data_IF_159606989181
#
_entry.id   IF_159606989181
#
_cell.length_a   1.000
_cell.length_b   1.000
_cell.length_c   1.000
_cell.angle_alpha   90.00
_cell.angle_beta   90.00
_cell.angle_gamma   90.00
#
_symmetry.space_group_name_H-M   'P 1'
#
loop_
_entity.id
_entity.type
_entity.pdbx_description
1 polymer ?
#
# COMPACT_ATOMS: atom_id res chain seq x y z
N UNK A 1 11.51 5.61 47.71
CA UNK A 1 10.24 6.40 47.12
C UNK A 1 11.03 7.40 46.04
N UNK A 2 11.81 8.76 46.32
CA UNK A 2 12.44 9.77 46.37
C UNK A 2 13.65 9.24 45.20
N UNK A 3 14.06 8.17 45.28
CA UNK A 3 15.20 8.09 44.85
C UNK A 3 15.03 7.56 43.57
N UNK A 4 13.79 6.54 43.37
CA UNK A 4 13.39 5.92 42.56
C UNK A 4 12.49 6.54 41.38
N UNK A 5 12.20 7.59 41.80
CA UNK A 5 11.29 8.44 41.06
C UNK A 5 12.26 9.19 40.09
N UNK A 6 13.53 9.57 40.44
CA UNK A 6 14.52 10.59 39.73
C UNK A 6 14.84 9.56 39.15
N UNK A 7 15.24 8.36 39.09
CA UNK A 7 15.19 7.42 37.85
C UNK A 7 13.68 7.14 37.12
N UNK A 8 13.04 7.23 37.24
CA UNK A 8 11.89 6.53 36.75
C UNK A 8 10.99 7.93 35.59
N UNK A 9 11.11 8.98 36.28
CA UNK A 9 10.66 9.99 35.35
C UNK A 9 11.13 10.03 34.72
N UNK A 10 12.65 10.11 34.39
CA UNK A 10 13.27 10.80 32.79
C UNK A 10 13.32 9.55 32.08
N UNK A 11 13.18 8.07 32.20
CA UNK A 11 12.78 7.31 31.54
C UNK A 11 11.61 7.32 30.67
N UNK A 12 10.34 7.26 31.67
CA UNK A 12 9.14 7.59 31.13
C UNK A 12 9.08 8.68 30.51
N UNK A 13 9.58 10.18 30.30
CA UNK A 13 9.68 10.80 29.37
C UNK A 13 10.04 10.54 28.16
N UNK A 14 11.18 10.14 28.50
CA UNK A 14 11.84 9.50 26.90
C UNK A 14 11.02 8.36 26.30
N UNK A 15 10.36 7.56 26.79
CA UNK A 15 9.77 6.64 26.32
C UNK A 15 8.52 7.12 25.66
N UNK A 16 7.97 8.64 26.54
CA UNK A 16 6.56 9.04 26.27
C UNK A 16 7.02 9.96 24.82
N UNK A 17 8.12 10.16 24.88
CA UNK A 17 8.62 11.04 23.16
C UNK A 17 8.97 9.86 22.40
N UNK A 18 9.60 8.90 22.40
CA UNK A 18 9.73 7.96 21.46
C UNK A 18 8.13 7.25 21.09
N UNK A 19 6.94 7.33 22.18
CA UNK A 19 5.82 6.44 21.64
C UNK A 19 5.07 7.74 20.50
N UNK A 20 5.08 8.88 21.03
CA UNK A 20 4.62 9.97 20.38
C UNK A 20 5.05 10.58 18.95
N UNK A 21 6.26 10.42 18.98
CA UNK A 21 7.16 9.91 17.56
C UNK A 21 6.61 9.41 16.67
N UNK A 22 6.50 7.41 17.08
CA UNK A 22 6.18 6.95 16.28
C UNK A 22 5.21 7.01 15.63
N UNK A 23 3.68 7.48 16.28
CA UNK A 23 2.43 8.04 15.20
C UNK A 23 2.80 8.88 14.69
N UNK A 24 3.63 9.92 14.88
CA UNK A 24 3.65 11.25 13.96
C UNK A 24 4.79 10.37 13.02
N UNK A 25 5.35 9.75 12.59
CA UNK A 25 5.93 9.50 11.79
C UNK A 25 5.81 7.76 11.06
N UNK A 26 4.86 7.16 11.51
CA UNK A 26 4.10 5.52 10.79
C UNK A 26 3.99 5.62 9.72
N UNK A 27 3.30 6.84 9.16
CA UNK A 27 3.20 6.87 7.75
C UNK A 27 4.32 7.17 7.17
N UNK A 28 4.77 8.13 7.38
CA UNK A 28 5.82 8.14 5.93
C UNK A 28 7.47 7.13 6.27
N UNK A 29 7.55 6.44 7.41
CA UNK A 29 8.48 5.79 7.53
C UNK A 29 7.63 4.41 6.70
N UNK A 30 6.37 4.55 6.27
CA UNK A 30 5.77 3.23 5.53
C UNK A 30 5.87 3.39 4.34
N UNK A 31 5.79 4.93 3.95
CA UNK A 31 5.36 5.36 2.38
C UNK A 31 6.70 6.14 1.79
N UNK A 32 7.22 7.14 3.10
CA UNK A 32 8.81 8.52 1.72
C UNK A 32 9.62 7.50 2.31
N UNK A 33 9.97 7.42 3.25
CA UNK A 33 11.81 6.71 3.71
C UNK A 33 11.98 5.92 2.91
N UNK A 34 11.25 4.54 2.83
CA UNK A 34 11.67 3.35 1.64
C UNK A 34 12.26 4.02 0.47
N UNK A 35 11.24 5.11 -0.45
CA UNK A 35 11.95 5.66 -1.50
C UNK A 35 13.22 6.56 -1.39
N UNK A 36 14.10 7.25 -0.08
CA UNK A 36 15.03 7.57 -0.39
C UNK A 36 16.05 6.70 -0.91
N UNK A 37 16.98 7.69 -1.17
CA UNK A 37 18.10 6.40 -1.33
C UNK A 37 19.35 6.71 -0.22
N UNK A 38 19.21 5.64 0.17
CA UNK A 38 20.07 5.69 1.80
C UNK A 38 21.12 4.99 1.44
N UNK A 39 22.41 5.03 2.32
CA UNK A 39 23.51 4.30 2.15
C UNK A 39 23.37 3.02 2.53
N UNK A 40 24.36 2.42 1.85
CA UNK A 40 24.34 0.43 2.34
C UNK A 40 24.24 0.49 3.53
N UNK A 41 24.94 1.00 4.33
CA UNK A 41 25.34 1.19 5.95
C UNK A 41 23.86 1.20 6.86
N UNK A 42 22.92 1.48 6.15
CA UNK A 42 21.24 1.66 6.67
C UNK A 42 20.97 0.44 7.54
N UNK A 43 20.37 -0.19 8.56
CA UNK A 43 20.27 -0.85 9.23
C UNK A 43 18.45 -1.59 8.65
N UNK A 44 18.29 -2.29 8.88
CA UNK A 44 16.82 -2.47 8.43
C UNK A 44 15.87 -2.27 9.44
N UNK A 45 14.98 -2.00 8.89
CA UNK A 45 14.11 -0.99 9.73
C UNK A 45 13.02 -1.72 10.98
N UNK A 46 13.82 -2.87 11.35
CA UNK A 46 13.53 -3.74 12.66
C UNK A 46 14.35 -3.02 13.94
N UNK A 47 15.13 -2.77 13.33
CA UNK A 47 16.30 -2.50 14.40
C UNK A 47 16.70 -1.44 14.89
N UNK A 48 15.60 -0.34 14.65
CA UNK A 48 15.51 0.99 14.82
C UNK A 48 14.43 0.85 16.14
N UNK A 49 13.65 0.01 16.57
CA UNK A 49 12.81 0.11 17.90
C UNK A 49 13.46 -0.31 18.80
N UNK A 50 14.82 -1.54 18.35
CA UNK A 50 15.22 -1.94 19.34
C UNK A 50 16.41 -1.23 19.98
N UNK A 51 16.68 -0.72 19.00
CA UNK A 51 17.92 0.25 19.33
C UNK A 51 17.24 1.32 20.25
N UNK A 52 16.23 2.21 19.47
CA UNK A 52 15.97 3.43 20.20
C UNK A 52 15.38 3.20 21.64
N UNK A 53 14.80 2.00 22.10
CA UNK A 53 14.12 1.28 23.13
C UNK A 53 15.52 1.42 24.49
N UNK A 54 16.73 0.79 23.80
CA UNK A 54 18.02 0.80 24.68
C UNK A 54 18.41 2.37 24.76
N UNK A 55 18.61 3.42 23.87
CA UNK A 55 18.76 4.54 23.91
C UNK A 55 17.86 5.26 25.10
N UNK A 56 16.74 5.30 25.32
CA UNK A 56 16.22 5.65 25.89
C UNK A 56 15.76 5.82 27.53
N UNK A 57 16.28 4.33 27.68
CA UNK A 57 16.56 3.87 28.86
C UNK A 57 17.69 4.16 29.38
N UNK A 58 19.05 4.47 28.38
CA UNK A 58 19.49 5.17 29.04
C UNK A 58 19.93 5.95 29.06
N UNK A 59 19.58 6.80 28.15
CA UNK A 59 18.98 8.43 28.19
C UNK A 59 18.58 8.91 29.71
N UNK A 60 17.59 8.22 30.05
CA UNK A 60 16.64 8.69 31.38
C UNK A 60 17.20 7.87 32.64
N UNK A 61 17.99 6.88 32.57
CA UNK A 61 19.29 6.85 33.29
C UNK A 61 20.16 7.36 33.76
N UNK A 62 20.79 8.03 32.87
CA UNK A 62 21.63 9.22 32.70
C UNK A 62 21.61 10.34 33.34
N UNK A 63 19.81 11.02 33.07
CA UNK A 63 19.94 12.30 33.78
C UNK A 63 19.44 11.60 35.15
N UNK A 64 18.60 10.93 35.19
CA UNK A 64 18.34 10.14 36.93
C UNK A 64 19.38 10.29 37.60
N UNK A 65 20.43 9.24 37.62
CA UNK A 65 21.79 9.72 38.22
C UNK A 65 22.41 11.51 38.62
N UNK A 66 21.99 12.04 37.75
CA UNK A 66 22.50 13.61 37.96
C UNK A 66 21.60 14.43 38.58
N UNK A 67 20.46 14.22 38.59
CA UNK A 67 18.83 14.09 39.35
C UNK A 67 19.58 13.70 41.07
N UNK A 68 19.53 12.34 41.47
CA UNK A 68 19.91 11.91 42.95
C UNK A 68 21.19 12.44 43.72
N UNK A 69 22.36 12.67 42.62
CA UNK A 69 23.43 13.68 42.86
C UNK A 69 23.44 15.35 43.01
N UNK A 70 21.87 15.64 43.26
CA UNK A 70 21.85 16.98 43.07
C UNK A 70 22.67 18.22 42.49
N UNK A 71 22.58 17.23 41.34
CA UNK A 71 23.03 18.35 40.22
C UNK A 71 22.48 19.23 39.29
N UNK A 72 22.96 20.32 38.94
CA UNK A 72 22.86 21.46 38.49
C UNK A 72 21.40 21.96 37.65
N UNK A 73 20.89 22.81 37.34
CA UNK A 73 19.53 22.95 36.60
C UNK A 73 19.95 23.86 35.17
N UNK A 74 21.34 23.81 34.57
CA UNK A 74 22.01 23.89 33.65
C UNK A 74 21.96 22.11 32.82
N UNK A 75 22.38 21.34 32.98
CA UNK A 75 22.36 19.77 32.72
C UNK A 75 21.29 19.36 32.52
N UNK A 76 20.38 19.72 33.70
CA UNK A 76 18.41 19.37 33.14
C UNK A 76 18.05 20.01 32.01
N UNK A 77 18.90 21.49 31.89
CA UNK A 77 17.82 22.20 30.53
C UNK A 77 18.78 21.72 29.15
N UNK A 78 19.66 21.30 29.59
CA UNK A 78 20.47 20.71 28.09
C UNK A 78 19.60 19.54 27.63
N UNK A 79 19.79 18.74 28.74
CA UNK A 79 18.91 17.12 28.25
C UNK A 79 17.66 17.43 28.12
N UNK A 80 16.52 18.61 28.01
CA UNK A 80 15.45 18.69 28.28
C UNK A 80 15.26 19.05 26.52
N UNK A 81 16.39 20.00 26.03
CA UNK A 81 16.64 20.86 24.83
C UNK A 81 16.73 19.56 24.01
N UNK A 82 17.78 18.81 24.44
CA UNK A 82 17.90 17.57 22.87
C UNK A 82 16.88 16.87 23.49
N UNK A 83 15.96 16.32 24.06
CA UNK A 83 14.78 15.59 23.74
C UNK A 83 14.02 16.11 23.13
N UNK A 84 13.65 17.48 22.90
CA UNK A 84 12.87 18.39 22.25
C UNK A 84 13.18 17.83 20.48
N UNK A 85 14.43 18.78 20.57
CA UNK A 85 15.44 18.46 19.50
C UNK A 85 15.38 17.24 18.82
N UNK A 86 15.47 15.82 19.52
CA UNK A 86 15.29 14.62 19.21
C UNK A 86 13.78 14.23 18.75
N UNK A 87 12.56 15.21 19.37
CA UNK A 87 11.03 14.88 18.83
C UNK A 87 11.18 15.77 17.79
N UNK A 88 10.97 17.11 17.88
CA UNK A 88 11.46 17.70 16.28
C UNK A 88 12.10 17.03 15.51
N UNK A 89 13.10 16.27 15.54
CA UNK A 89 13.51 16.05 13.92
C UNK A 89 12.72 15.10 13.24
N UNK A 90 11.90 13.99 14.51
CA UNK A 90 11.00 13.30 13.52
C UNK A 90 10.03 13.99 13.06
N UNK A 91 9.63 15.04 13.27
CA UNK A 91 8.71 15.88 12.56
C UNK A 91 8.93 16.58 11.43
N UNK A 92 10.61 16.94 11.59
CA UNK A 92 11.11 17.92 10.56
C UNK A 92 11.26 16.89 9.36
N UNK A 93 11.79 16.21 9.78
CA UNK A 93 12.14 15.09 9.07
C UNK A 93 11.06 13.84 8.51
N UNK A 94 10.48 13.17 9.11
CA UNK A 94 9.68 12.09 8.49
C UNK A 94 7.82 13.14 7.76
N UNK A 95 7.22 13.59 9.09
CA UNK A 95 5.92 14.18 9.03
C UNK A 95 6.03 15.10 8.10
N UNK A 96 7.00 15.97 8.16
CA UNK A 96 7.46 17.45 7.02
C UNK A 96 7.79 16.95 6.01
N UNK A 97 8.62 15.80 6.04
CA UNK A 97 9.24 15.13 4.72
C UNK A 97 10.20 16.26 4.29
N UNK A 98 11.04 17.21 5.06
CA UNK A 98 11.91 17.70 4.96
C UNK A 98 13.38 17.50 5.59
N UNK A 99 14.26 17.09 4.56
CA UNK A 99 15.65 16.52 4.53
C UNK A 99 16.44 17.57 4.82
N UNK A 100 16.14 19.02 4.45
CA UNK A 100 17.35 19.38 4.73
C UNK A 100 16.92 20.51 6.40
N UNK A 101 15.62 20.34 6.64
CA UNK A 101 15.21 20.80 7.65
C UNK A 101 15.52 19.73 8.79
N UNK A 102 15.64 18.33 8.58
CA UNK A 102 15.87 17.23 9.61
C UNK A 102 17.33 17.08 9.92
N UNK A 103 18.16 17.21 8.67
CA UNK A 103 19.40 17.78 8.51
C UNK A 103 20.04 18.68 9.55
N UNK A 104 19.71 19.87 9.37
CA UNK A 104 19.52 21.05 10.47
C UNK A 104 19.42 20.96 12.03
N UNK A 105 18.35 20.39 12.20
CA UNK A 105 17.77 19.90 13.08
C UNK A 105 18.53 18.53 14.11
N UNK A 106 18.91 17.30 13.33
CA UNK A 106 20.25 16.47 13.82
C UNK A 106 21.63 17.23 13.95
N UNK A 107 21.87 18.48 13.29
CA UNK A 107 23.43 18.36 13.54
C UNK A 107 23.22 19.67 14.68
N UNK A 108 21.62 20.63 14.96
CA UNK A 108 22.07 20.61 16.50
C UNK A 108 21.91 19.82 17.14
N UNK A 109 20.99 19.26 17.42
CA UNK A 109 20.76 18.06 18.11
C UNK A 109 22.42 17.14 18.59
N UNK A 110 23.14 16.60 17.29
CA UNK A 110 24.40 16.55 18.35
C UNK A 110 25.46 17.45 18.89
N UNK A 111 25.26 18.95 18.59
CA UNK A 111 25.58 19.58 19.31
C UNK A 111 25.36 19.85 20.37
N UNK A 112 23.85 19.84 21.13
CA UNK A 112 23.04 19.82 22.07
C UNK A 112 23.65 18.07 23.16
N UNK A 113 23.49 17.53 22.21
CA UNK A 113 24.55 16.46 23.25
C UNK A 113 25.46 16.03 23.20
N UNK A 114 26.24 16.58 22.68
CA UNK A 114 27.68 17.28 23.22
C UNK A 114 28.39 17.58 24.15
N UNK A 115 27.50 18.94 24.16
CA UNK A 115 27.35 19.92 25.21
C UNK A 115 26.79 19.02 26.62
N UNK A 116 26.05 18.23 26.65
CA UNK A 116 25.33 17.43 27.68
C UNK A 116 26.35 16.96 27.86
N UNK A 117 27.05 15.85 27.24
CA UNK A 117 28.15 14.54 27.74
C UNK A 117 29.13 15.22 28.68
N UNK A 118 29.25 16.49 27.89
CA UNK A 118 30.80 17.52 28.33
C UNK A 118 30.30 17.93 29.59
N UNK A 119 29.30 18.41 29.93
CA UNK A 119 28.40 19.07 31.30
C UNK A 119 28.46 18.07 32.44
N UNK A 120 27.85 16.63 32.04
CA UNK A 120 27.92 15.84 32.61
C UNK A 120 28.93 15.10 33.16
N UNK A 121 29.56 14.84 32.24
CA UNK A 121 31.39 14.23 32.35
C UNK A 121 32.11 14.93 33.59
N UNK A 122 31.76 16.30 33.54
CA UNK A 122 32.28 17.01 34.79
C UNK A 122 31.96 16.36 35.96
N UNK A 123 30.88 16.11 36.14
CA UNK A 123 30.08 15.13 37.55
C UNK A 123 29.66 14.56 37.61
N UNK A 124 29.40 13.20 36.78
CA UNK A 124 29.26 11.76 36.81
C UNK A 124 29.60 11.59 35.35
N UNK A 125 31.20 10.73 35.11
CA UNK A 125 31.27 9.90 34.54
C UNK A 125 30.67 8.89 33.90
N UNK A 126 29.64 8.08 34.76
CA UNK A 126 29.00 7.08 34.35
C UNK A 126 27.52 7.69 33.80
N UNK A 127 26.92 8.65 34.38
CA UNK A 127 25.66 9.58 33.48
C UNK A 127 26.55 9.62 32.31
N UNK A 128 27.60 10.34 31.90
CA UNK A 128 27.67 10.98 30.59
C UNK A 128 28.41 9.51 29.72
N UNK A 129 29.07 8.62 30.60
CA UNK A 129 28.99 6.93 29.52
C UNK A 129 27.87 6.54 29.12
N UNK A 130 26.89 6.80 29.79
CA UNK A 130 25.21 6.23 29.55
C UNK A 130 24.67 6.71 28.23
N UNK A 131 25.02 8.04 27.96
CA UNK A 131 24.83 9.05 26.64
C UNK A 131 25.56 8.57 25.58
N UNK A 132 26.73 7.75 25.27
CA UNK A 132 27.22 7.80 24.22
C UNK A 132 26.76 6.89 23.46
N UNK A 133 26.38 5.98 24.03
CA UNK A 133 25.57 5.28 22.63
C UNK A 133 24.36 6.18 21.84
N UNK A 134 24.15 7.01 22.49
CA UNK A 134 23.23 7.59 22.08
C UNK A 134 24.03 8.91 20.84
N UNK A 135 25.12 9.57 21.35
CA UNK A 135 25.80 10.05 20.12
C UNK A 135 25.98 9.65 19.24
N UNK A 136 26.72 7.98 19.62
CA UNK A 136 27.24 7.40 18.36
C UNK A 136 25.47 7.40 17.69
N UNK A 137 24.69 6.94 17.75
CA UNK A 137 23.20 6.97 17.22
C UNK A 137 23.15 8.31 16.19
N UNK A 138 23.04 9.43 17.03
CA UNK A 138 22.85 10.84 16.22
C UNK A 138 23.84 10.98 15.37
N UNK A 139 25.11 10.68 15.50
CA UNK A 139 26.11 11.33 14.63
C UNK A 139 26.10 9.96 13.24
N UNK A 140 25.84 8.35 13.85
CA UNK A 140 25.03 7.77 12.37
C UNK A 140 23.71 8.61 11.60
N UNK A 141 22.33 8.90 12.21
CA UNK A 141 21.52 9.38 11.85
C UNK A 141 22.23 10.76 11.04
N UNK A 142 23.01 11.36 11.75
CA UNK A 142 23.54 13.18 10.83
C UNK A 142 24.18 12.28 9.16
N UNK A 143 24.84 11.33 9.38
CA UNK A 143 25.45 11.04 8.21
C UNK A 143 24.71 10.50 7.26
N UNK A 144 23.52 9.51 7.60
CA UNK A 144 22.20 9.02 6.90
C UNK A 144 21.85 10.26 6.61
N UNK A 145 20.99 11.08 7.19
CA UNK A 145 20.47 12.42 6.72
C UNK A 145 21.48 13.20 5.67
N UNK A 146 22.82 13.86 6.32
CA UNK A 146 23.23 14.40 4.90
C UNK A 146 23.64 13.17 3.98
N UNK A 147 23.55 12.07 4.13
CA UNK A 147 23.56 10.75 2.13
C UNK A 147 22.43 11.52 1.70
N UNK A 148 21.26 11.27 2.21
CA UNK A 148 19.98 11.77 1.88
C UNK A 148 20.28 13.00 1.39
N UNK A 149 20.01 13.76 2.07
CA UNK A 149 20.16 15.60 1.25
C UNK A 149 20.94 15.48 0.16
N UNK A 150 22.21 14.74 -0.24
CA UNK A 150 22.90 15.20 -1.00
C UNK A 150 22.64 13.80 -2.20
N UNK A 151 22.19 13.13 -2.44
CA UNK A 151 21.54 12.15 -2.73
C UNK A 151 20.09 11.69 -3.31
N UNK A 152 19.11 12.45 -3.00
CA UNK A 152 17.62 12.57 -2.25
C UNK A 152 16.96 12.81 -3.60
N UNK A 153 16.08 11.92 -3.72
CA UNK A 153 15.47 11.89 -5.14
C UNK A 153 16.40 12.11 -6.30
N UNK A 154 16.46 11.38 -7.84
CA UNK A 154 16.61 11.60 -8.76
C UNK A 154 16.05 13.38 -8.80
N UNK A 155 17.02 14.07 -9.21
CA UNK A 155 16.03 15.31 -10.13
C UNK A 155 15.44 15.26 -11.17
N UNK A 156 14.24 15.14 -11.55
CA UNK A 156 13.57 15.24 -12.59
C UNK A 156 14.69 16.46 -13.62
N UNK A 157 15.56 16.39 -14.23
CA UNK A 157 16.07 17.29 -14.79
C UNK A 157 15.46 17.27 -15.89
N UNK A 158 15.25 19.12 -16.32
CA UNK A 158 14.77 19.69 -17.30
C UNK A 158 15.99 19.45 -18.44
N UNK A 159 15.15 18.25 -19.60
CA UNK A 159 15.78 17.97 -20.77
C UNK A 159 15.68 18.88 -21.56
N UNK A 160 16.87 20.25 -21.14
CA UNK A 160 16.93 21.23 -22.65
C UNK A 160 17.85 20.05 -23.67
N UNK A 161 17.34 19.91 -24.58
CA UNK A 161 17.70 19.62 -25.51
C UNK A 161 19.51 19.63 -25.91
N UNK A 162 20.26 19.00 -25.67
CA UNK A 162 21.93 19.48 -26.40
C UNK A 162 22.15 18.11 -27.18
N UNK A 163 22.30 18.33 -28.15
CA UNK A 163 22.57 17.23 -29.37
C UNK A 163 24.44 16.86 -28.79
N UNK A 164 24.85 15.61 -28.59
CA UNK A 164 26.11 15.29 -28.72
C UNK A 164 25.91 13.83 -29.26
N UNK A 165 26.00 13.05 -30.26
CA UNK A 165 26.28 12.22 -30.74
C UNK A 165 27.32 11.57 -30.40
N UNK A 166 27.06 10.13 -29.96
CA UNK A 166 27.87 9.06 -29.95
C UNK A 166 27.30 7.95 -29.78
N UNK A 167 27.16 6.84 -31.30
CA UNK A 167 26.73 6.16 -31.34
C UNK A 167 27.01 4.73 -30.93
N UNK A 168 26.39 3.77 -30.19
CA UNK A 168 26.71 2.50 -29.43
C UNK A 168 24.81 1.97 -30.24
N UNK A 169 25.30 1.36 -30.93
CA UNK A 169 23.92 0.29 -31.16
C UNK A 169 23.79 -0.38 -30.80
N UNK A 170 22.08 -1.10 -30.18
CA UNK A 170 21.21 -2.32 -30.36
C UNK A 170 20.09 -1.77 -29.81
N UNK A 171 18.71 -2.56 -30.37
CA UNK A 171 17.47 -2.24 -30.43
C UNK A 171 16.34 -2.26 -29.84
N UNK A 172 15.08 -1.94 -29.87
CA UNK A 172 13.93 -1.73 -29.12
C UNK A 172 13.67 -1.34 -28.25
N UNK A 173 13.12 -0.34 -28.34
CA UNK A 173 12.47 0.71 -27.22
C UNK A 173 11.42 -0.11 -26.89
N UNK A 174 11.42 -1.01 -25.91
CA UNK A 174 10.47 -1.68 -24.99
C UNK A 174 9.76 -0.60 -24.09
N UNK A 175 8.44 -0.05 -24.52
CA UNK A 175 7.42 0.82 -23.94
C UNK A 175 7.34 0.82 -22.72
N UNK A 176 8.16 1.11 -21.65
CA UNK A 176 7.32 0.80 -20.51
C UNK A 176 5.97 1.17 -20.54
N UNK A 177 4.82 0.36 -19.87
CA UNK A 177 3.44 0.15 -19.37
C UNK A 177 3.18 1.00 -17.93
N UNK A 178 2.79 1.85 -18.51
CA UNK A 178 2.03 2.79 -17.24
C UNK A 178 0.50 2.37 -16.82
N UNK A 179 0.53 2.13 -15.89
CA UNK A 179 -0.97 1.34 -15.18
C UNK A 179 -1.86 3.20 -15.15
N UNK A 180 -3.17 3.22 -15.17
CA UNK A 180 -3.99 3.93 -14.86
C UNK A 180 -5.22 3.52 -14.07
N UNK A 181 -5.61 4.55 -13.62
CA UNK A 181 -6.85 4.15 -12.44
C UNK A 181 -8.30 3.71 -13.59
N UNK A 182 -8.61 3.14 -12.90
CA UNK A 182 -9.57 1.93 -13.44
C UNK A 182 -10.81 3.68 -13.70
N UNK A 183 -11.66 3.76 -14.95
CA UNK A 183 -12.70 4.38 -14.98
C UNK A 183 -13.92 3.49 -14.22
N UNK A 184 -14.70 4.49 -13.72
CA UNK A 184 -15.68 3.77 -13.49
C UNK A 184 -17.02 4.12 -13.69
N UNK A 185 -18.29 3.19 -13.84
CA UNK A 185 -19.21 3.41 -14.49
C UNK A 185 -20.26 4.05 -13.84
N UNK A 186 -20.13 4.47 -12.67
CA UNK A 186 -20.91 5.22 -11.39
C UNK A 186 -20.25 6.74 -11.15
N UNK A 187 -20.72 7.60 -10.64
CA UNK A 187 -20.37 8.75 -9.37
C UNK A 187 -20.21 8.70 -8.59
N UNK A 188 -18.95 9.22 -7.79
CA UNK A 188 -18.28 9.44 -6.58
C UNK A 188 -19.35 9.04 -5.34
N UNK A 189 -20.75 9.23 -5.79
CA UNK A 189 -22.00 9.59 -4.72
C UNK A 189 -23.06 8.37 -4.68
N UNK A 190 -22.93 7.16 -5.93
CA UNK A 190 -23.64 6.75 -6.61
C UNK A 190 -23.92 5.59 -5.52
N UNK A 191 -22.68 4.75 -4.84
CA UNK A 191 -23.18 4.01 -3.41
C UNK A 191 -23.64 4.63 -2.25
N UNK A 192 -23.92 5.68 -2.35
CA UNK A 192 -24.60 6.04 -0.68
C UNK A 192 -25.69 5.54 -0.69
N UNK A 193 -26.33 5.42 0.91
CA UNK A 193 -25.64 5.46 1.64
C UNK A 193 -24.47 4.16 2.21
N UNK A 194 -24.64 3.47 1.58
CA UNK A 194 -23.84 1.91 1.88
C UNK A 194 -22.43 2.05 1.91
N UNK A 195 -22.07 2.68 0.90
CA UNK A 195 -20.43 3.52 0.91
C UNK A 195 -20.59 4.86 0.66
N UNK A 196 -20.11 5.48 1.83
CA UNK A 196 -20.66 7.15 1.67
C UNK A 196 -19.22 7.51 0.50
N UNK A 197 -20.04 9.29 0.31
CA UNK A 197 -18.53 9.74 -1.00
C UNK A 197 -17.43 9.83 0.12
N UNK A 198 -17.70 10.06 1.35
CA UNK A 198 -16.02 10.14 2.26
C UNK A 198 -15.05 9.01 2.05
N UNK A 199 -16.09 7.23 2.28
CA UNK A 199 -15.52 6.33 1.99
C UNK A 199 -14.85 6.13 0.26
N UNK A 200 -15.78 6.60 -0.39
CA UNK A 200 -15.65 6.25 -1.65
C UNK A 200 -14.10 7.02 -2.29
N UNK A 201 -14.05 8.66 -1.75
CA UNK A 201 -13.16 9.51 -1.93
C UNK A 201 -11.58 9.15 -1.75
N UNK A 202 -11.51 8.43 -0.33
CA UNK A 202 -10.55 8.08 0.46
C UNK A 202 -10.10 6.63 -0.08
N UNK A 203 -11.21 6.04 -0.25
CA UNK A 203 -10.77 4.49 -1.06
C UNK A 203 -10.15 4.53 -2.18
N UNK A 204 -11.40 4.96 -2.86
CA UNK A 204 -10.59 5.05 -4.74
C UNK A 204 -9.83 6.14 -5.04
N UNK A 205 -10.09 7.40 -4.52
CA UNK A 205 -9.33 8.46 -4.90
C UNK A 205 -8.12 8.86 -4.16
N UNK A 206 -7.53 8.08 -3.14
CA UNK A 206 -6.23 8.10 -2.45
C UNK A 206 -5.77 6.53 -2.12
N UNK A 207 -6.56 6.11 -1.81
CA UNK A 207 -5.71 4.11 -1.57
C UNK A 207 -5.25 3.55 -3.19
N UNK A 208 -6.55 3.35 -3.72
CA UNK A 208 -5.73 3.08 -4.81
C UNK A 208 -5.36 4.19 -5.82
N UNK A 209 -5.39 5.02 -5.93
CA UNK A 209 -4.48 5.76 -6.65
C UNK A 209 -3.21 5.89 -6.13
N UNK A 210 -2.90 5.92 -4.77
CA UNK A 210 -1.14 5.68 -4.25
C UNK A 210 -0.90 4.78 -4.94
N UNK A 211 -1.38 3.13 -4.68
CA UNK A 211 -0.89 1.87 -5.50
C UNK A 211 -0.34 2.08 -6.78
N UNK A 212 -1.59 3.04 -7.47
CA UNK A 212 -1.58 2.70 -9.34
C UNK A 212 -0.09 3.70 -9.30
N UNK A 213 -0.18 4.98 -8.26
CA UNK A 213 1.36 5.70 -8.36
C UNK A 213 2.98 4.96 -8.17
N UNK A 214 2.46 4.58 -6.84
CA UNK A 214 3.78 2.98 -6.33
C UNK A 214 4.46 2.56 -7.35
N UNK A 215 3.07 1.58 -7.95
CA UNK A 215 3.42 0.86 -8.83
C UNK A 215 4.38 1.35 -10.29
N UNK A 216 3.59 2.08 -10.75
CA UNK A 216 4.27 3.15 -11.63
C UNK A 216 5.61 3.23 -11.83
N UNK A 217 6.19 4.08 -10.18
CA UNK A 217 7.44 4.56 -10.04
C UNK A 217 8.32 3.00 -9.70
N UNK A 218 7.61 1.87 -9.31
CA UNK A 218 8.48 0.63 -9.29
C UNK A 218 8.98 -0.03 -10.15
N UNK A 219 7.96 0.06 -11.17
CA UNK A 219 8.33 -1.16 -12.37
C UNK A 219 9.66 -0.76 -13.10
N UNK A 220 10.00 1.00 -13.50
CA UNK A 220 11.28 1.24 -14.74
C UNK A 220 12.29 0.80 -14.59
N UNK A 221 12.99 -0.15 -15.13
CA UNK A 221 14.17 -0.93 -15.15
C UNK A 221 14.00 -2.44 -14.32
N UNK A 222 12.94 -3.23 -14.59
CA UNK A 222 12.75 -4.15 -13.09
C UNK A 222 12.32 -4.76 -14.83
N UNK A 223 12.13 -6.41 -14.70
CA UNK A 223 11.29 -7.58 -15.40
C UNK A 223 9.72 -7.33 -15.48
N UNK A 224 8.93 -6.53 -15.25
CA UNK A 224 7.99 -5.75 -15.06
C UNK A 224 7.34 -4.96 -15.93
N UNK A 225 8.15 -4.20 -16.28
CA UNK A 225 8.08 -2.50 -16.64
C UNK A 225 6.86 -2.32 -18.10
N UNK A 226 7.00 -3.68 -19.16
CA UNK A 226 6.46 -4.06 -19.64
C UNK A 226 5.21 -5.23 -19.83
N UNK A 227 4.84 -5.30 -18.65
CA UNK A 227 4.03 -6.38 -17.93
C UNK A 227 2.52 -5.81 -17.94
N UNK A 228 1.56 -6.68 -17.95
CA UNK A 228 0.07 -6.06 -17.48
C UNK A 228 0.26 -6.06 -16.18
N UNK A 229 -0.55 -6.11 -15.78
CA UNK A 229 -1.02 -5.86 -14.24
C UNK A 229 -1.47 -6.98 -13.92
N UNK A 230 -1.89 -8.20 -14.46
CA UNK A 230 -2.25 -9.19 -14.01
C UNK A 230 -1.22 -10.05 -13.75
N UNK A 231 -0.54 -9.94 -15.36
CA UNK A 231 1.14 -10.72 -15.44
C UNK A 231 2.19 -9.98 -13.96
N UNK A 232 2.13 -8.83 -13.59
CA UNK A 232 2.62 -8.54 -12.28
C UNK A 232 1.90 -8.76 -11.15
N UNK A 233 1.09 -9.02 -10.77
CA UNK A 233 0.43 -10.01 -9.46
C UNK A 233 0.69 -11.68 -9.52
N UNK A 234 1.18 -12.03 -10.69
CA UNK A 234 1.53 -13.63 -11.15
C UNK A 234 2.52 -13.90 -10.59
N UNK A 235 3.34 -12.87 -10.76
CA UNK A 235 5.30 -13.29 -11.22
C UNK A 235 5.95 -12.25 -10.37
N UNK A 236 5.74 -10.89 -9.31
CA UNK A 236 6.11 -10.23 -8.86
C UNK A 236 6.45 -10.87 -7.27
N UNK A 237 7.04 -10.22 -6.34
CA UNK A 237 7.18 -10.36 -4.80
C UNK A 237 7.22 -8.84 -4.47
N UNK A 238 7.12 -8.99 -2.96
CA UNK A 238 7.75 -7.73 -1.81
C UNK A 238 6.60 -6.71 -2.41
N UNK A 239 7.52 -5.42 -3.03
CA UNK A 239 6.99 -3.90 -3.20
C UNK A 239 6.14 -4.04 -4.31
N UNK A 240 6.56 -4.71 -5.25
CA UNK A 240 6.10 -4.76 -6.78
C UNK A 240 4.59 -5.15 -6.81
N UNK A 241 5.07 -6.25 -6.35
CA UNK A 241 3.42 -7.26 -6.02
C UNK A 241 2.68 -6.90 -5.27
N UNK A 242 3.14 -5.57 -3.84
CA UNK A 242 2.04 -5.47 -3.36
C UNK A 242 1.23 -4.25 -3.96
N UNK A 243 1.89 -3.25 -4.56
CA UNK A 243 1.53 -2.35 -5.56
C UNK A 243 0.17 -2.76 -6.11
N UNK A 244 0.84 -4.25 -7.07
CA UNK A 244 0.46 -4.45 -8.28
C UNK A 244 -0.99 -5.12 -7.85
N UNK A 245 -0.91 -5.92 -6.70
CA UNK A 245 -1.76 -6.81 -6.01
C UNK A 245 -3.08 -5.55 -5.69
N UNK A 246 -2.61 -5.03 -5.04
CA UNK A 246 -3.38 -3.57 -4.37
C UNK A 246 -4.32 -3.29 -5.53
N UNK A 247 -3.40 -2.32 -5.92
CA UNK A 247 -4.02 -1.86 -7.47
C UNK A 247 -5.26 -2.65 -8.29
N UNK A 248 -4.66 -3.67 -8.57
CA UNK A 248 -5.48 -4.74 -9.27
C UNK A 248 -7.01 -5.56 -8.27
N UNK A 249 -6.61 -5.63 -7.26
CA UNK A 249 -7.86 -6.06 -6.08
C UNK A 249 -8.82 -4.72 -6.01
N UNK A 250 -8.45 -3.34 -5.75
CA UNK A 250 -9.43 -2.58 -5.49
C UNK A 250 -9.88 -2.43 -6.86
N UNK A 251 -8.78 -2.27 -8.40
CA UNK A 251 -10.18 -2.19 -9.58
C UNK A 251 -11.32 -3.58 -10.22
N UNK A 252 -11.11 -4.49 -9.07
CA UNK A 252 -11.80 -5.33 -9.09
C UNK A 252 -13.09 -5.26 -8.64
N UNK A 253 -12.87 -4.38 -7.42
CA UNK A 253 -13.72 -4.48 -6.00
C UNK A 253 -14.86 -3.45 -6.83
N UNK A 254 -14.20 -2.06 -7.33
CA UNK A 254 -14.91 -1.26 -7.48
C UNK A 254 -15.92 -1.59 -9.05
N UNK A 255 -15.46 -2.38 -9.69
CA UNK A 255 -16.06 -2.33 -11.32
C UNK A 255 -16.80 -3.62 -10.38
N UNK A 256 -17.38 -4.03 -10.08
CA UNK A 256 -18.00 -5.38 -9.41
C UNK A 256 -19.16 -4.48 -8.65
N UNK A 257 -18.98 -3.37 -7.95
CA UNK A 257 -20.04 -2.39 -7.39
C UNK A 257 -21.39 -1.95 -8.77
N UNK A 258 -22.59 -1.49 -7.99
CA UNK A 258 -23.07 -1.00 -8.34
C UNK A 258 -24.39 -0.06 -7.35
N UNK A 259 -24.59 0.94 -7.93
CA UNK A 259 -25.54 1.53 -7.54
C UNK A 259 -27.19 0.53 -7.55
N UNK A 260 -27.40 0.60 -8.85
CA UNK A 260 -28.26 0.01 -9.32
C UNK A 260 -28.39 -1.91 -9.39
N UNK A 261 -28.12 -2.54 -8.05
CA UNK A 261 -28.20 -3.63 -8.15
C UNK A 261 -29.18 -4.40 -9.26
N UNK A 262 -29.29 -5.44 -9.74
CA UNK A 262 -30.16 -6.31 -10.40
C UNK A 262 -30.70 -7.85 -9.43
N UNK A 263 -31.23 -8.49 -9.68
CA UNK A 263 -30.93 -9.51 -8.97
C UNK A 263 -30.16 -10.90 -10.26
N UNK A 264 -29.46 -11.44 -8.72
CA UNK A 264 -28.74 -12.52 -9.28
C UNK A 264 -29.11 -13.71 -10.54
N UNK A 265 -28.46 -13.73 -12.00
CA UNK A 265 -28.90 -14.48 -12.89
C UNK A 265 -29.24 -15.99 -12.48
N UNK A 266 -30.19 -16.41 -13.00
CA UNK A 266 -30.48 -17.58 -12.30
C UNK A 266 -29.16 -18.61 -12.81
N UNK A 267 -28.38 -18.24 -13.97
CA UNK A 267 -27.26 -19.81 -13.80
C UNK A 267 -25.98 -19.30 -12.83
N UNK A 268 -26.09 -18.41 -12.41
CA UNK A 268 -25.39 -17.76 -11.55
C UNK A 268 -25.63 -18.36 -9.97
N UNK A 269 -27.09 -18.55 -9.44
CA UNK A 269 -27.50 -18.87 -8.47
C UNK A 269 -27.59 -20.47 -8.70
N UNK A 270 -27.65 -21.43 -9.44
CA UNK A 270 -27.49 -22.63 -9.58
C UNK A 270 -25.71 -23.20 -9.74
N UNK A 271 -25.22 -22.09 -10.35
CA UNK A 271 -23.91 -22.71 -9.97
C UNK A 271 -23.05 -22.31 -8.25
N UNK A 272 -23.71 -21.32 -7.73
CA UNK A 272 -23.38 -21.57 -6.49
C UNK A 272 -24.28 -22.19 -5.59
N UNK A 273 -25.35 -22.64 -5.99
CA UNK A 273 -26.06 -23.57 -5.13
C UNK A 273 -25.36 -25.27 -4.83
N UNK A 274 -24.73 -25.57 -6.70
CA UNK A 274 -23.90 -26.54 -7.17
C UNK A 274 -22.92 -26.67 -5.97
N UNK A 275 -22.60 -25.92 -5.90
CA UNK A 275 -21.16 -26.01 -4.88
C UNK A 275 -21.12 -25.84 -3.22
N UNK A 276 -21.96 -24.76 -3.01
CA UNK A 276 -22.05 -24.52 -1.96
C UNK A 276 -23.45 -24.82 -1.14
N UNK A 277 -24.53 -25.59 -1.62
CA UNK A 277 -26.01 -25.91 -1.39
C UNK A 277 -26.79 -25.20 -1.55
N UNK A 278 -26.37 -24.19 -1.37
CA UNK A 278 -27.53 -22.71 -1.65
C UNK A 278 -27.29 -21.31 -1.66
N UNK A 279 -27.51 -20.70 -2.23
CA UNK A 279 -26.95 -18.97 -2.58
C UNK A 279 -27.04 -18.34 -0.98
N UNK A 280 -27.90 -18.46 -0.35
CA UNK A 280 -28.30 -18.71 1.22
C UNK A 280 -26.65 -18.81 1.97
N UNK A 281 -26.47 -20.67 1.53
CA UNK A 281 -25.40 -21.30 2.86
C UNK A 281 -24.01 -20.46 2.17
N UNK A 282 -24.08 -20.03 0.72
CA UNK A 282 -22.61 -19.24 0.42
C UNK A 282 -22.50 -18.06 0.55
N UNK A 283 -24.06 -16.82 0.60
CA UNK A 283 -23.85 -15.85 1.78
C UNK A 283 -23.39 -15.56 3.04
N UNK A 284 -23.63 -16.88 4.03
CA UNK A 284 -23.53 -17.34 5.00
C UNK A 284 -22.23 -17.51 5.26
N UNK A 285 -21.38 -18.24 4.71
CA UNK A 285 -19.75 -18.39 4.32
C UNK A 285 -18.69 -18.08 3.95
N UNK A 286 -19.30 -16.66 3.13
CA UNK A 286 -18.84 -15.59 2.48
C UNK A 286 -18.59 -14.88 3.79
N UNK A 287 -20.45 -14.74 4.60
CA UNK A 287 -19.81 -12.96 5.21
C UNK A 287 -19.20 -13.75 7.12
N UNK A 288 -19.53 -15.11 6.88
CA UNK A 288 -18.05 -15.73 7.84
C UNK A 288 -16.86 -15.28 8.09
N UNK A 289 -16.22 -16.09 6.33
CA UNK A 289 -15.00 -15.45 5.95
C UNK A 289 -14.39 -14.45 6.30
N UNK A 290 -15.12 -13.31 5.63
CA UNK A 290 -14.84 -11.60 5.50
C UNK A 290 -14.98 -11.28 6.94
N UNK A 291 -16.07 -11.32 8.07
CA UNK A 291 -15.90 -11.31 9.57
C UNK A 291 -14.45 -11.64 10.51
N UNK A 292 -14.37 -13.33 9.69
CA UNK A 292 -13.35 -13.73 10.45
C UNK A 292 -11.96 -13.68 10.31
N UNK A 293 -11.45 -13.19 9.00
CA UNK A 293 -10.25 -12.53 8.67
C UNK A 293 -9.59 -11.94 9.70
N UNK A 294 -8.41 -12.00 10.36
CA UNK A 294 -8.17 -10.90 11.20
C UNK A 294 -6.69 -10.21 10.43
N UNK A 295 -7.20 -8.63 10.66
CA UNK A 295 -6.03 -7.56 10.31
C UNK A 295 -6.71 -7.37 8.64
N UNK A 296 -5.81 -6.75 8.19
CA UNK A 296 -5.97 -6.58 6.69
C UNK A 296 -5.90 -7.68 5.72
N UNK A 297 -7.19 -7.45 4.84
CA UNK A 297 -6.83 -8.24 3.50
C UNK A 297 -8.54 -8.75 3.12
N UNK A 298 -8.84 -9.35 2.12
CA UNK A 298 -9.49 -9.80 1.27
C UNK A 298 -10.37 -10.86 1.17
N UNK A 299 -11.64 -11.20 0.78
CA UNK A 299 -12.23 -12.15 1.11
C UNK A 299 -12.83 -12.71 -0.54
N UNK A 300 -12.59 -13.28 -1.33
CA UNK A 300 -12.84 -13.65 -2.14
C UNK A 300 -13.81 -15.16 -2.47
N UNK A 301 -14.85 -15.11 -3.80
CA UNK A 301 -14.75 -16.19 -4.12
C UNK A 301 -13.89 -16.48 -5.37
N UNK A 302 -14.13 -17.26 -5.68
CA UNK A 302 -12.58 -17.61 -6.58
C UNK A 302 -13.14 -19.28 -7.38
N UNK A 303 -13.03 -19.45 -8.54
CA UNK A 303 -13.34 -20.93 -9.35
C UNK A 303 -11.41 -21.38 -9.51
N UNK A 304 -11.44 -22.09 -9.20
CA UNK A 304 -10.47 -23.28 -9.91
C UNK A 304 -10.61 -23.77 -10.62
N UNK A 305 -9.55 -24.30 -11.64
CA UNK A 305 -8.99 -24.73 -12.80
C UNK A 305 -10.88 -25.54 -13.82
N UNK A 306 -11.29 -26.38 -13.10
CA UNK A 306 -12.51 -27.52 -13.14
C UNK A 306 -13.68 -26.34 -13.00
N UNK A 307 -13.69 -24.71 -12.94
CA UNK A 307 -15.04 -24.09 -12.52
C UNK A 307 -15.70 -24.68 -11.60
N UNK A 308 -14.95 -24.93 -10.11
CA UNK A 308 -15.63 -25.17 -9.32
C UNK A 308 -15.52 -24.25 -8.18
N UNK A 309 -16.12 -23.35 -7.77
CA UNK A 309 -16.24 -22.03 -6.88
C UNK A 309 -16.14 -22.67 -5.27
N UNK A 310 -15.22 -21.40 -4.43
CA UNK A 310 -14.78 -21.78 -3.54
C UNK A 310 -14.48 -20.55 -3.06
N UNK A 311 -14.29 -20.10 -1.70
CA UNK A 311 -14.66 -19.03 -0.73
C UNK A 311 -12.84 -19.30 -0.29
N UNK A 312 -12.11 -18.33 -0.58
CA UNK A 312 -10.77 -17.69 0.14
C UNK A 312 -10.23 -16.14 0.50
N UNK A 313 -9.58 -16.55 1.67
CA UNK A 313 -9.23 -15.21 2.49
C UNK A 313 -8.02 -15.11 2.35
N UNK A 314 -7.48 -14.05 2.18
CA UNK A 314 -5.98 -13.68 1.63
C UNK A 314 -5.73 -12.31 2.64
N UNK A 315 -4.88 -12.84 3.35
CA UNK A 315 -4.33 -11.06 4.19
C UNK A 315 -3.56 -10.17 3.29
N UNK A 316 -3.69 -9.38 3.82
CA UNK A 316 -2.95 -7.69 3.39
C UNK A 316 -3.16 -7.60 1.56
N UNK A 317 -2.51 -7.91 1.07
CA UNK A 317 -2.72 -7.70 -0.71
C UNK A 317 -2.63 -9.13 -1.32
N UNK A 318 -2.92 -9.73 -0.70
CA UNK A 318 -3.00 -11.72 -1.36
C UNK A 318 -3.98 -11.64 -2.27
N UNK A 319 -3.88 -12.48 -3.37
CA UNK A 319 -5.09 -12.22 -4.44
C UNK A 319 -4.79 -13.99 -4.73
N UNK A 320 -5.81 -14.46 -4.92
CA UNK A 320 -6.22 -15.66 -5.62
C UNK A 320 -5.41 -16.37 -7.07
N UNK A 321 -4.95 -15.50 -7.88
CA UNK A 321 -4.68 -15.54 -9.13
C UNK A 321 -2.92 -15.94 -8.81
N UNK A 322 -2.58 -15.60 -7.74
CA UNK A 322 -1.13 -16.62 -7.43
C UNK A 322 -1.09 -18.09 -6.73
N UNK A 323 -2.45 -18.59 -6.84
CA UNK A 323 -2.56 -19.71 -6.61
C UNK A 323 -3.23 -20.89 -7.68
N UNK A 324 -3.57 -20.53 -8.93
CA UNK A 324 -3.90 -20.44 -10.25
C UNK A 324 -5.78 -20.67 -10.21
N UNK A 325 -6.02 -19.77 -9.10
CA UNK A 325 -7.64 -19.63 -8.99
C UNK A 325 -8.03 -18.36 -9.88
N UNK A 326 -9.06 -18.56 -10.52
CA UNK A 326 -9.80 -17.33 -11.42
C UNK A 326 -10.77 -16.39 -10.13
N UNK A 327 -10.33 -15.40 -9.74
CA UNK A 327 -11.16 -14.29 -8.94
C UNK A 327 -12.57 -14.12 -9.65
N UNK A 328 -13.68 -14.37 -9.14
CA UNK A 328 -14.76 -14.19 -9.45
C UNK A 328 -16.00 -12.79 -8.73
N UNK A 329 -15.57 -12.79 -7.26
CA UNK A 329 -15.87 -12.12 -6.72
C UNK A 329 -15.17 -11.31 -5.31
N UNK A 330 -15.07 -10.04 -4.74
CA UNK A 330 -14.42 -10.04 -3.69
C UNK A 330 -15.01 -9.03 -2.54
N UNK A 331 -14.84 -9.00 -1.65
CA UNK A 331 -14.94 -7.70 -0.37
C UNK A 331 -13.75 -7.42 0.03
N UNK A 332 -13.38 -6.20 -0.07
CA UNK A 332 -12.49 -5.45 0.89
C UNK A 332 -12.24 -5.28 2.26
N UNK A 333 -11.67 -5.97 3.24
CA UNK A 333 -12.33 -5.64 4.75
C UNK A 333 -11.25 -5.23 5.76
N UNK A 334 -10.00 -4.52 4.43
CA UNK A 334 -9.43 -3.15 5.31
C UNK A 334 -10.33 -2.60 5.76
N UNK A 335 -9.78 -1.94 7.36
CA UNK A 335 -10.48 -0.86 7.61
C UNK A 335 -10.71 0.22 7.08
N UNK A 336 -9.73 0.57 6.28
CA UNK A 336 -9.97 1.50 5.55
C UNK A 336 -11.00 1.69 4.49
N UNK A 337 -11.63 0.71 4.39
CA UNK A 337 -13.03 0.33 3.12
C UNK A 337 -14.35 0.57 4.15
N UNK A 338 -14.42 0.99 5.60
CA UNK A 338 -15.68 0.59 6.01
C UNK A 338 -15.45 1.63 7.08
N UNK A 339 -14.53 2.19 7.80
CA UNK A 339 -14.27 2.72 8.87
C UNK A 339 -14.48 4.38 9.69
N UNK A 340 -15.16 4.58 7.98
CA UNK A 340 -15.43 5.79 8.32
C UNK A 340 -16.85 6.00 8.56
N UNK A 341 -17.82 4.93 7.36
CA UNK A 341 -18.73 4.30 7.95
C UNK A 341 -19.74 3.74 9.11
N UNK A 342 -19.00 2.40 9.03
CA UNK A 342 -19.18 1.48 10.15
C UNK A 342 -18.37 1.60 11.34
N UNK A 343 -16.78 1.93 11.47
CA UNK A 343 -16.13 2.11 12.78
C UNK A 343 -15.83 0.76 12.38
N UNK A 344 -15.86 -0.23 13.93
CA UNK A 344 -15.22 -1.02 14.28
C UNK A 344 -16.50 -2.09 14.04
N UNK A 345 -17.50 -1.79 13.46
CA UNK A 345 -19.12 -2.52 13.04
C UNK A 345 -18.52 -3.34 11.23
N UNK A 346 -17.89 -4.34 11.25
CA UNK A 346 -17.15 -5.00 10.05
C UNK A 346 -18.44 -5.63 9.20
N UNK A 347 -19.60 -6.50 10.18
CA UNK A 347 -20.01 -7.01 10.34
C UNK A 347 -21.57 -6.36 9.63
N UNK A 348 -21.83 -5.36 9.64
CA UNK A 348 -22.77 -4.42 9.37
C UNK A 348 -21.96 -3.41 8.21
N UNK A 349 -21.09 -3.65 7.64
CA UNK A 349 -20.26 -3.11 6.67
C UNK A 349 -20.57 -4.56 5.21
N UNK A 350 -20.21 -5.58 5.68
CA UNK A 350 -20.67 -6.77 4.82
C UNK A 350 -21.71 -6.98 4.35
N UNK A 351 -22.88 -6.58 5.56
CA UNK A 351 -24.05 -6.87 5.32
C UNK A 351 -24.70 -5.84 4.50
N UNK A 352 -24.18 -4.35 4.13
CA UNK A 352 -24.29 -3.79 3.51
C UNK A 352 -23.95 -4.25 2.40
N UNK A 353 -22.79 -4.35 2.01
CA UNK A 353 -21.83 -4.80 0.87
C UNK A 353 -22.68 -5.54 -0.30
N UNK A 354 -23.71 -6.44 0.52
CA UNK A 354 -24.53 -7.58 -0.02
C UNK A 354 -25.52 -6.85 -1.43
N UNK A 355 -26.12 -5.86 -1.08
CA UNK A 355 -26.28 -4.94 -1.87
C UNK A 355 -26.45 -4.37 -2.73
N UNK A 356 -24.47 -3.87 -2.56
CA UNK A 356 -24.31 -3.47 -3.97
C UNK A 356 -22.69 -4.08 -5.19
N UNK A 357 -23.64 -5.63 -4.94
CA UNK A 357 -23.27 -6.08 -6.12
C UNK A 357 -23.26 -6.21 -7.60
N UNK A 358 -22.77 -5.80 -8.56
CA UNK A 358 -23.36 -6.64 -9.71
C UNK A 358 -23.01 -7.91 -10.03
N UNK A 359 -24.15 -8.69 -9.83
CA UNK A 359 -24.03 -9.68 -9.89
C UNK A 359 -24.39 -10.24 -11.75
N UNK A 360 -24.75 -9.26 -12.71
CA UNK A 360 -24.18 -9.27 -14.21
C UNK A 360 -22.46 -9.59 -14.39
N UNK A 361 -21.65 -8.65 -13.56
CA UNK A 361 -20.16 -9.16 -13.49
C UNK A 361 -19.48 -9.87 -13.05
N UNK A 362 -20.58 -10.59 -11.91
CA UNK A 362 -19.93 -11.46 -11.25
C UNK A 362 -20.29 -12.81 -11.81
N UNK A 363 -21.58 -12.76 -13.00
CA UNK A 363 -21.67 -13.98 -14.11
C UNK A 363 -20.95 -13.97 -14.86
N UNK A 364 -20.63 -13.23 -15.51
CA UNK A 364 -19.67 -12.72 -16.40
C UNK A 364 -18.61 -13.59 -16.29
N UNK A 365 -17.80 -13.37 -15.46
CA UNK A 365 -16.75 -13.35 -14.99
C UNK A 365 -16.68 -15.59 -15.03
N UNK A 366 -17.87 -15.91 -14.78
CA UNK A 366 -17.80 -17.81 -14.34
C UNK A 366 -18.13 -18.05 -15.87
N UNK A 367 -19.54 -16.92 -16.85
CA UNK A 367 -20.07 -17.62 -17.76
C UNK A 367 -19.42 -16.88 -18.91
N UNK A 368 -17.96 -16.32 -19.56
CA UNK A 368 -17.98 -15.31 -20.25
C UNK A 368 -18.79 -15.45 -21.59
N UNK A 369 -19.38 -14.48 -21.98
CA UNK A 369 -20.08 -13.89 -22.85
C UNK A 369 -19.07 -14.07 -24.51
N UNK A 370 -19.70 -15.06 -25.25
CA UNK A 370 -19.04 -14.69 -26.57
C UNK A 370 -20.06 -13.39 -27.48
N UNK A 371 -19.26 -13.16 -28.21
CA UNK A 371 -19.71 -12.03 -28.97
C UNK A 371 -19.44 -12.39 -30.78
N UNK A 372 -20.64 -12.74 -31.18
CA UNK A 372 -20.59 -12.73 -33.18
C UNK A 372 -20.39 -11.14 -33.48
N UNK A 373 -19.66 -11.52 -34.63
CA UNK A 373 -19.78 -10.44 -35.50
C UNK A 373 -20.76 -10.23 -36.08
N UNK A 374 -21.35 -9.17 -36.41
CA UNK A 374 -22.67 -8.82 -37.18
C UNK A 374 -22.36 -8.93 -38.98
N UNK A 375 -21.03 -8.99 -38.95
CA UNK A 375 -20.70 -9.09 -40.53
C UNK A 375 -19.84 -10.49 -41.22
N UNK A 376 -20.03 -10.80 -40.34
CA UNK A 376 -19.28 -12.25 -40.29
C UNK A 376 -19.40 -13.03 -39.32
N UNK A 377 -19.42 -14.43 -40.04
CA UNK A 377 -19.67 -15.62 -38.70
C UNK A 377 -18.07 -15.78 -37.36
N UNK A 378 -17.36 -14.62 -37.71
CA UNK A 378 -16.54 -14.21 -36.72
C UNK A 378 -17.27 -14.29 -35.06
N UNK A 379 -16.81 -15.23 -34.07
CA UNK A 379 -16.86 -15.12 -32.57
C UNK A 379 -15.50 -14.80 -31.77
N UNK A 380 -15.92 -13.47 -30.89
CA UNK A 380 -15.03 -13.53 -29.97
C UNK A 380 -15.32 -14.32 -28.64
N UNK A 381 -14.48 -15.09 -28.11
CA UNK A 381 -14.33 -15.95 -27.18
C UNK A 381 -13.43 -15.62 -26.26
N UNK A 382 -14.08 -14.42 -24.87
CA UNK A 382 -13.19 -14.06 -23.75
C UNK A 382 -11.91 -15.38 -23.67
N UNK A 383 -12.57 -16.53 -23.36
CA UNK A 383 -11.40 -17.57 -22.97
C UNK A 383 -9.92 -17.63 -24.17
N UNK A 384 -9.94 -17.07 -25.36
CA UNK A 384 -9.53 -17.23 -26.18
C UNK A 384 -8.43 -16.23 -26.31
N UNK A 385 -8.97 -14.84 -26.08
CA UNK A 385 -9.03 -13.42 -26.44
C UNK A 385 -8.59 -13.09 -27.95
N UNK A 386 -7.76 -12.52 -28.29
CA UNK A 386 -7.59 -12.27 -29.70
C UNK A 386 -5.80 -11.64 -29.84
N UNK A 387 -4.74 -12.87 -29.65
CA UNK A 387 -3.33 -12.41 -29.72
C UNK A 387 -2.86 -12.15 -30.44
N UNK A 388 -3.14 -11.98 -31.39
CA UNK A 388 -2.58 -11.71 -32.56
C UNK A 388 -3.20 -10.37 -33.13
N UNK A 389 -3.77 -9.58 -32.62
CA UNK A 389 -4.29 -7.93 -32.35
C UNK A 389 -3.84 -7.48 -30.90
N UNK A 390 -2.72 -8.78 -30.11
CA UNK A 390 -2.20 -7.96 -29.29
C UNK A 390 -3.48 -8.40 -27.86
N UNK A 391 -4.93 -8.49 -27.60
CA UNK A 391 -5.58 -9.50 -27.08
C UNK A 391 -5.64 -10.65 -26.26
N UNK A 392 -5.07 -10.06 -24.60
CA UNK A 392 -4.30 -11.62 -24.22
C UNK A 392 -5.81 -12.84 -24.04
N UNK A 393 -5.31 -13.72 -23.90
CA UNK A 393 -6.74 -14.99 -23.48
C UNK A 393 -7.66 -14.34 -21.98
N UNK A 394 -8.58 -14.58 -22.33
CA UNK A 394 -8.73 -14.01 -20.97
C UNK A 394 -9.61 -12.76 -21.02
N UNK A 395 -9.74 -11.77 -21.40
CA UNK A 395 -9.99 -10.70 -21.84
C UNK A 395 -11.35 -10.28 -21.85
N UNK A 396 -12.00 -10.38 -20.86
CA UNK A 396 -13.45 -9.68 -21.21
C UNK A 396 -13.82 -9.01 -22.91
N UNK A 397 -14.88 -9.13 -23.62
CA UNK A 397 -14.84 -8.29 -25.03
C UNK A 397 -15.57 -6.72 -24.56
N UNK A 398 -15.50 -6.43 -23.72
CA UNK A 398 -16.32 -5.00 -22.68
C UNK A 398 -14.70 -3.91 -22.77
N UNK A 399 -13.90 -4.91 -22.34
CA UNK A 399 -12.51 -4.70 -21.99
C UNK A 399 -11.47 -4.85 -22.92
N UNK A 400 -11.74 -4.68 -23.78
CA UNK A 400 -10.92 -4.87 -25.53
C UNK A 400 -11.08 -3.24 -26.15
N UNK A 401 -9.80 -2.89 -26.86
CA UNK A 401 -9.84 -1.11 -26.97
C UNK A 401 -10.74 -0.87 -27.99
N UNK A 402 -11.41 0.38 -27.90
CA UNK A 402 -12.55 0.54 -28.66
C UNK A 402 -12.15 0.62 -30.36
N UNK A 403 -10.84 0.63 -30.58
CA UNK A 403 -10.04 0.93 -31.86
C UNK A 403 -9.83 -0.62 -32.31
N UNK A 404 -10.30 -1.87 -31.63
CA UNK A 404 -9.56 -3.03 -31.92
C UNK A 404 -11.11 -3.02 -33.20
N UNK A 405 -10.60 -4.28 -33.98
CA UNK A 405 -11.57 -4.64 -35.20
C UNK A 405 -11.56 -6.15 -35.59
N UNK A 406 -12.89 -6.74 -35.92
CA UNK A 406 -12.31 -7.85 -35.83
C UNK A 406 -11.67 -8.53 -37.17
N UNK A 407 -11.21 -9.30 -36.48
CA UNK A 407 -9.38 -9.72 -36.87
C UNK A 407 -9.72 -10.27 -38.96
N UNK A 408 -10.90 -10.66 -39.07
CA UNK A 408 -11.43 -11.31 -40.13
C UNK A 408 -12.17 -10.69 -41.16
N UNK A 409 -13.14 -9.14 -41.13
CA UNK A 409 -13.61 -8.59 -41.51
C UNK A 409 -12.86 -7.02 -41.42
N UNK A 410 -12.39 -6.66 -40.41
CA UNK A 410 -11.85 -5.16 -40.23
C UNK A 410 -13.67 -4.50 -39.53
N UNK A 411 -14.38 -5.13 -39.27
CA UNK A 411 -15.27 -4.50 -38.74
C UNK A 411 -14.91 -3.81 -37.27
N UNK A 412 -15.67 -2.82 -36.78
CA UNK A 412 -15.55 -2.43 -35.64
C UNK A 412 -16.28 -2.84 -34.53
N UNK A 413 -15.64 -2.75 -32.92
CA UNK A 413 -16.01 -3.85 -31.89
C UNK A 413 -17.63 -3.40 -31.59
N UNK A 414 -17.80 -1.95 -32.08
CA UNK A 414 -19.60 -1.57 -31.37
C UNK A 414 -20.77 -2.52 -32.69
N UNK A 415 -20.01 -3.56 -33.54
CA UNK A 415 -20.83 -3.81 -34.26
C UNK A 415 -21.01 -5.58 -34.31
N UNK A 416 -20.13 -6.15 -33.04
CA UNK A 416 -20.40 -7.42 -32.75
C UNK A 416 -21.60 -7.02 -31.42
N UNK A 417 -22.56 -8.46 -31.62
CA UNK A 417 -23.76 -9.13 -30.35
C UNK A 417 -23.27 -9.91 -29.87
N UNK A 418 -23.57 -9.97 -28.23
CA UNK A 418 -24.00 -11.23 -27.63
C UNK A 418 -24.51 -12.20 -28.13
N UNK A 419 -23.52 -13.28 -28.27
CA UNK A 419 -23.90 -14.92 -28.51
C UNK A 419 -24.96 -15.47 -27.64
N UNK A 420 -25.96 -14.95 -28.03
CA UNK A 420 -27.32 -15.75 -26.60
C UNK A 420 -26.62 -17.84 -26.59
N UNK A 421 -26.17 -17.55 -25.77
CA UNK A 421 -25.86 -19.09 -25.29
C UNK A 421 -27.74 -19.87 -25.04
N UNK A 422 -28.06 -20.39 -25.60
CA UNK A 422 -29.58 -20.91 -25.65
C UNK A 422 -29.35 -22.50 -24.35
#
# INVERSE_FOLDING_TARGET
>A
MKKIAAYLIPVLACFAVGISASFFQASSIAEWYPTLTKPTLTPPNIVFPIAWSVLYLCMGLSLGRLIVRRQHKGIIRLWVLQLIANFLWSILFFTLRNPLAGFIDIVLLNILVGLYIFAASRRDRAAAWLFVPYLLWTLFAAYLNGYILLHGTPAAAPTTIQTESLTISKPKTERIMVHKMPELPYSTEALAPKMSKETFEYHYGKHLQTYVDNLNRLIPGTPYESMSLQEIVKKADGPIFNNAAQAWNHTFFFLMLTPDQKPMPQKLADRIARDFGSVEAFKEEFSKAATGLFGSGWTWLAADKDGKLQIISESNAGNPMTKGLKPVMTIDVWEHAYYIDYRNRRADFIKSYWELIDWDKVADRIFPRKYHCTACDYVYDPAKGDPESGIAPGTAFEDIPDDWVCPVCGLYKDSFKIVEEK
#
